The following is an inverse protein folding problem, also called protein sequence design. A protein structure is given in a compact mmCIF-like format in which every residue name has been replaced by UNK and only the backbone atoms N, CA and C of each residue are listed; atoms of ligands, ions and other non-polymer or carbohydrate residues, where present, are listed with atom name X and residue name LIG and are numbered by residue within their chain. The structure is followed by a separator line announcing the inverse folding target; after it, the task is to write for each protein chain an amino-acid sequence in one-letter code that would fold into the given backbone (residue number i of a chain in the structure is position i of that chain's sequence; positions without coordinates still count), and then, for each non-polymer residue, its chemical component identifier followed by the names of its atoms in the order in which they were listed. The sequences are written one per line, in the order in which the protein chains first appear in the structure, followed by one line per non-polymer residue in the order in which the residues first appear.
data_IF_288656010205
#
_entry.id   IF_288656010205
#
_cell.length_a   1.000
_cell.length_b   1.000
_cell.length_c   1.000
_cell.angle_alpha   90.00
_cell.angle_beta   90.00
_cell.angle_gamma   90.00
#
_symmetry.space_group_name_H-M   'P 1'
#
loop_
_entity.id
_entity.type
_entity.pdbx_description
1 polymer ?
#
# COMPACT_ATOMS: atom_id res chain seq x y z
N UNK A 1 -21.18 0.13 3.63
CA UNK A 1 -20.15 -0.20 4.14
C UNK A 1 -20.01 -1.10 3.37
N UNK A 2 -19.11 -2.33 2.56
CA UNK A 2 -18.59 -3.16 2.14
C UNK A 2 -18.04 -3.41 2.96
N UNK A 3 -18.25 -4.74 3.98
CA UNK A 3 -16.92 -5.15 4.78
C UNK A 3 -15.49 -6.06 3.87
N UNK A 4 -15.01 -4.87 3.80
CA UNK A 4 -13.64 -5.47 3.76
C UNK A 4 -13.41 -6.94 3.99
N UNK A 5 -12.63 -7.68 2.47
CA UNK A 5 -12.33 -9.24 2.83
C UNK A 5 -11.58 -9.15 3.35
N UNK A 6 -11.70 -10.45 4.27
CA UNK A 6 -10.40 -11.09 5.57
C UNK A 6 -8.89 -10.90 4.61
N UNK A 7 -8.74 -11.97 3.47
CA UNK A 7 -7.81 -11.72 2.77
C UNK A 7 -7.34 -9.92 2.19
N UNK A 8 -7.97 -9.01 2.72
CA UNK A 8 -7.27 -7.92 2.16
C UNK A 8 -6.95 -7.78 2.88
N UNK A 9 -7.57 -7.33 4.96
CA UNK A 9 -6.83 -7.38 5.97
C UNK A 9 -5.40 -7.88 6.04
N UNK A 10 -5.20 -9.65 5.66
CA UNK A 10 -4.00 -10.24 5.95
C UNK A 10 -3.02 -9.50 4.75
N UNK A 11 -3.54 -9.34 3.57
CA UNK A 11 -2.02 -9.10 2.54
C UNK A 11 -1.61 -7.68 3.19
N UNK A 12 -2.70 -6.77 3.41
CA UNK A 12 -1.61 -5.25 4.40
C UNK A 12 -1.02 -5.22 5.20
N UNK A 13 -1.58 -7.12 6.43
CA UNK A 13 -0.40 -7.05 7.23
C UNK A 13 0.84 -7.33 6.83
N UNK A 14 0.63 -8.51 6.00
CA UNK A 14 2.13 -9.54 5.15
C UNK A 14 2.72 -8.14 4.53
N UNK A 15 2.37 -7.20 3.47
CA UNK A 15 2.94 -5.94 3.41
C UNK A 15 3.82 -5.32 3.84
N UNK A 16 3.69 -5.19 5.24
CA UNK A 16 3.61 -4.33 6.37
C UNK A 16 4.93 -5.18 6.96
N UNK A 17 5.04 -6.52 6.90
CA UNK A 17 5.91 -7.39 7.30
C UNK A 17 7.05 -7.47 6.63
N UNK A 18 6.45 -7.51 5.42
CA UNK A 18 7.98 -7.78 4.63
C UNK A 18 8.63 -6.42 4.40
N UNK A 19 8.07 -4.99 4.10
CA UNK A 19 8.77 -3.93 4.18
C UNK A 19 9.28 -3.60 5.32
N UNK A 20 9.15 -4.51 6.06
CA UNK A 20 9.66 -4.10 7.91
C UNK A 20 9.03 -2.81 8.24
N UNK A 21 7.97 -2.90 8.24
CA UNK A 21 7.07 -1.73 8.77
C UNK A 21 7.60 -0.53 8.66
N UNK A 22 8.36 0.09 7.50
CA UNK A 22 8.88 1.42 7.12
C UNK A 22 8.31 1.65 5.75
N UNK A 23 7.94 2.94 5.21
CA UNK A 23 7.82 3.57 3.99
C UNK A 23 8.59 3.27 3.44
N UNK A 24 8.30 2.45 2.07
CA UNK A 24 9.41 2.26 0.92
C UNK A 24 9.48 3.32 0.29
N UNK A 25 8.83 4.72 0.23
CA UNK A 25 9.87 5.76 -0.50
C UNK A 25 10.30 6.54 0.10
N UNK A 26 9.65 6.88 2.12
CA UNK A 26 10.68 7.88 2.56
C UNK A 26 12.08 7.20 3.65
N UNK A 27 11.39 5.78 4.09
CA UNK A 27 12.33 5.33 4.97
C UNK A 27 11.53 5.58 6.46
N UNK A 28 10.37 6.42 6.64
CA UNK A 28 9.52 6.66 7.77
C UNK A 28 8.77 5.28 8.08
N UNK A 29 9.34 5.10 9.88
CA UNK A 29 8.37 3.93 10.65
C UNK A 29 6.84 4.18 10.90
N UNK A 30 6.64 5.86 10.81
CA UNK A 30 5.68 6.32 11.78
C UNK A 30 4.07 6.37 10.57
N UNK A 31 3.11 6.05 11.40
CA UNK A 31 1.98 5.46 10.76
C UNK A 31 2.20 5.15 9.75
N UNK A 32 2.75 4.00 9.44
CA UNK A 32 2.56 3.27 8.07
C UNK A 32 1.13 2.30 7.53
N UNK A 33 0.82 2.40 6.27
CA UNK A 33 -0.51 2.06 5.77
C UNK A 33 0.09 0.84 4.78
N UNK A 34 -0.82 -0.01 4.20
CA UNK A 34 -0.60 -0.46 3.04
C UNK A 34 -1.29 -0.10 1.93
N UNK A 35 -0.59 0.50 0.82
CA UNK A 35 -1.24 1.09 -0.49
C UNK A 35 -1.20 0.15 -1.67
N UNK A 36 -2.45 -0.27 -1.96
CA UNK A 36 -1.82 -0.95 -3.47
C UNK A 36 -1.49 -0.15 -4.07
N UNK A 37 -0.41 -0.71 -5.41
CA UNK A 37 -0.23 -0.47 -6.71
C UNK A 37 -1.25 -0.11 -7.22
N UNK A 38 -1.97 -1.11 -8.01
CA UNK A 38 -3.12 -1.15 -8.55
C UNK A 38 -4.35 -1.31 -8.06
N UNK A 39 -5.65 -0.07 -8.30
CA UNK A 39 -6.77 -0.51 -7.87
C UNK A 39 -7.79 -1.59 -8.37
N UNK A 40 -8.18 -1.96 -7.46
CA UNK A 40 -9.33 -3.29 -7.67
C UNK A 40 -9.95 -3.00 -8.75
N UNK A 41 -10.59 -1.62 -9.17
CA UNK A 41 -11.62 -1.27 -10.34
C UNK A 41 -10.86 -1.38 -11.56
N UNK A 42 -9.36 -1.44 -11.38
CA UNK A 42 -8.46 -1.75 -12.59
C UNK A 42 -8.10 -3.17 -12.71
N UNK A 43 -8.47 -4.56 -11.91
CA UNK A 43 -8.41 -5.77 -11.83
C UNK A 43 -6.97 -6.19 -11.13
N UNK A 44 -6.71 -4.92 -9.59
CA UNK A 44 -6.24 -5.19 -9.01
C UNK A 44 -6.30 -6.21 -8.25
N UNK A 45 -5.51 -7.24 -8.07
CA UNK A 45 -5.98 -8.76 -6.81
C UNK A 45 -5.09 -7.92 -5.59
N UNK A 46 -5.90 -8.86 -4.82
CA UNK A 46 -5.37 -8.51 -3.17
C UNK A 46 -4.04 -9.15 -2.93
N UNK A 47 -3.41 -9.53 -4.03
CA UNK A 47 -2.19 -10.18 -3.44
C UNK A 47 -0.76 -9.54 -2.76
N UNK A 48 -0.17 -9.87 -2.16
CA UNK A 48 1.16 -9.23 -1.83
C UNK A 48 1.77 -8.12 -2.50
N UNK A 49 1.95 -8.75 -3.62
CA UNK A 49 2.93 -8.39 -4.42
C UNK A 49 2.27 -6.64 -4.69
N UNK A 50 0.72 -6.71 -4.74
CA UNK A 50 0.30 -5.29 -5.67
C UNK A 50 -0.18 -4.08 -4.14
N UNK A 51 0.87 -5.05 -3.08
CA UNK A 51 0.74 -3.64 -1.85
C UNK A 51 2.13 -3.51 -1.70
N UNK A 52 2.10 -2.06 -1.36
CA UNK A 52 2.89 -1.53 -0.89
C UNK A 52 2.96 -0.71 0.36
N UNK A 53 3.93 -0.56 1.65
CA UNK A 53 3.78 -0.28 2.52
C UNK A 53 4.41 1.73 2.77
N UNK A 54 3.45 2.44 3.08
CA UNK A 54 3.36 3.66 2.98
C UNK A 54 3.44 4.25 4.04
N UNK A 55 4.17 5.53 4.58
CA UNK A 55 4.08 6.40 5.63
C UNK A 55 2.55 7.72 5.19
N UNK A 56 1.44 7.63 6.25
CA UNK A 56 0.93 8.14 5.86
C UNK A 56 0.66 9.74 4.82
N UNK A 57 1.96 10.18 4.64
CA UNK A 57 2.21 11.25 4.37
C UNK A 57 2.55 11.06 2.49
N UNK A 58 3.85 9.99 2.42
CA UNK A 58 3.76 9.30 0.94
C UNK A 58 2.89 8.79 0.10
N UNK A 59 1.45 8.26 1.38
CA UNK A 59 0.51 7.50 1.04
C UNK A 59 -0.52 8.83 0.39
N UNK A 60 -0.80 9.70 0.94
CA UNK A 60 -1.51 11.14 0.49
C UNK A 60 -0.93 11.76 -1.11
N UNK A 61 0.48 11.96 -1.13
CA UNK A 61 0.75 12.28 -2.19
C UNK A 61 0.66 11.18 -3.79
N UNK A 62 1.05 9.95 -3.42
CA UNK A 62 0.67 8.60 -3.99
C UNK A 62 -0.63 9.13 -4.81
N UNK A 63 -1.73 9.14 -3.74
CA UNK A 63 -3.07 9.40 -3.99
C UNK A 63 -3.49 10.68 -5.23
N UNK A 64 -2.48 12.06 -4.75
CA UNK A 64 -2.71 12.92 -5.74
C UNK A 64 -1.74 13.10 -6.87
N UNK A 65 -1.01 12.03 -7.29
CA UNK A 65 -0.15 12.09 -8.51
C UNK A 65 1.28 12.69 -8.25
N UNK A 66 1.62 13.13 -6.82
CA UNK A 66 2.80 14.04 -6.64
C UNK A 66 3.72 13.07 -6.44
N UNK A 67 3.92 11.46 -6.24
CA UNK A 67 4.55 10.37 -6.37
C UNK A 67 3.94 9.13 -7.35
N UNK A 68 4.45 8.71 -8.50
CA UNK A 68 4.41 7.51 -8.73
C UNK A 68 5.50 6.56 -8.77
N UNK A 69 4.57 5.87 -7.85
CA UNK A 69 4.77 3.98 -7.77
C UNK A 69 5.81 3.07 -8.86
N UNK A 70 5.21 3.75 -9.67
CA UNK A 70 5.20 2.36 -11.18
C UNK A 70 6.08 3.50 -12.00
N UNK A 71 7.26 3.41 -12.13
CA UNK A 71 8.03 3.99 -13.29
C UNK A 71 8.34 2.78 -14.35
N UNK A 72 8.12 3.31 -15.34
CA UNK A 72 8.25 2.51 -16.41
C UNK A 72 9.47 3.58 -17.38
#
# INVERSE_FOLDING_TARGET
MKKRGYEHCKAQKRAKERDGYVCQVCGSSENVEGHHLLDYQYGGSFELDNIVTLCRKCHKKVHKGEIDLIKF
#
